data_IF_341418849026
#
_entry.id   IF_341418849026
#
_cell.length_a   1.000
_cell.length_b   1.000
_cell.length_c   1.000
_cell.angle_alpha   90.00
_cell.angle_beta   90.00
_cell.angle_gamma   90.00
#
_symmetry.space_group_name_H-M   'P 1'
#
loop_
_entity.id
_entity.type
_entity.pdbx_description
1 polymer ?
#
# COMPACT_ATOMS: atom_id res chain seq x y z
N UNK A 1 28.30 5.20 7.21
CA UNK A 1 27.32 4.32 7.85
C UNK A 1 26.64 3.13 7.41
N UNK A 2 26.79 2.29 8.06
CA UNK A 2 26.40 0.68 7.34
C UNK A 2 24.75 1.21 6.59
N UNK A 3 24.47 0.15 5.92
CA UNK A 3 23.48 0.06 5.30
C UNK A 3 22.79 -0.70 5.92
N UNK A 4 21.57 -0.66 6.52
CA UNK A 4 20.53 -1.91 6.53
C UNK A 4 20.78 -3.30 5.71
N UNK A 5 21.13 -4.40 5.74
CA UNK A 5 21.60 -5.36 5.12
C UNK A 5 20.34 -6.16 5.33
N UNK A 6 18.75 -5.57 5.70
CA UNK A 6 18.12 -6.10 5.56
C UNK A 6 16.64 -5.43 4.44
N UNK A 7 17.29 -3.85 4.21
CA UNK A 7 16.98 -2.75 3.03
C UNK A 7 17.00 -3.71 1.96
N UNK A 8 15.95 -3.89 1.13
CA UNK A 8 15.83 -3.86 -0.07
C UNK A 8 16.01 -2.64 -1.11
N UNK A 9 16.94 -2.68 -1.76
CA UNK A 9 16.91 -0.96 -2.64
C UNK A 9 15.67 -1.38 -4.33
N UNK A 10 15.63 -2.55 -4.26
CA UNK A 10 14.69 -2.53 -5.42
C UNK A 10 13.32 -2.47 -4.49
N UNK A 11 12.87 -2.45 -3.23
CA UNK A 11 11.69 -2.44 -2.48
C UNK A 11 11.04 -1.01 -2.29
N UNK A 12 10.31 -0.93 -2.20
CA UNK A 12 9.70 0.36 -1.22
C UNK A 12 9.36 0.12 0.26
N UNK A 13 10.46 0.49 1.03
CA UNK A 13 9.56 0.36 2.64
C UNK A 13 9.52 1.53 3.41
N UNK A 14 8.87 1.79 3.85
CA UNK A 14 8.56 2.73 4.72
C UNK A 14 7.67 2.39 5.95
N UNK A 15 7.81 3.26 7.09
CA UNK A 15 7.54 2.93 8.02
C UNK A 15 6.68 3.84 8.94
N UNK A 16 5.58 4.21 9.62
CA UNK A 16 4.96 4.84 10.32
C UNK A 16 4.37 4.46 12.13
N UNK A 17 4.29 5.59 12.61
CA UNK A 17 4.10 5.42 13.78
C UNK A 17 2.65 5.97 14.10
N UNK A 18 1.90 5.35 14.94
CA UNK A 18 -0.01 5.82 15.08
C UNK A 18 0.07 5.86 16.45
N UNK A 19 -0.64 6.87 17.18
CA UNK A 19 -1.28 6.59 18.44
C UNK A 19 -2.04 5.86 18.70
N UNK A 20 -3.06 5.77 17.92
CA UNK A 20 -4.02 4.79 17.49
C UNK A 20 -3.96 3.32 17.80
N UNK A 21 -4.77 2.32 18.54
CA UNK A 21 -4.50 0.71 17.99
C UNK A 21 -4.56 0.30 16.76
N UNK A 22 -3.47 -0.82 16.56
CA UNK A 22 -4.27 -1.71 15.27
C UNK A 22 -5.37 -1.65 14.85
N UNK A 23 -6.33 -1.86 15.77
CA UNK A 23 -7.70 -1.99 15.25
C UNK A 23 -8.17 -0.92 14.59
N UNK A 24 -8.23 0.44 14.73
CA UNK A 24 -8.22 1.27 14.31
C UNK A 24 -7.33 1.69 12.74
N UNK A 25 -6.14 1.65 12.69
CA UNK A 25 -5.26 1.64 11.86
C UNK A 25 -5.80 0.32 10.49
N UNK A 26 -6.04 -0.81 11.05
CA UNK A 26 -6.76 -1.76 10.40
C UNK A 26 -7.76 -1.81 9.40
N UNK A 27 -8.93 -0.70 10.34
CA UNK A 27 -10.27 -0.15 9.77
C UNK A 27 -9.84 0.67 8.62
N UNK A 28 -8.98 1.50 8.79
CA UNK A 28 -8.52 2.61 7.71
C UNK A 28 -7.87 1.89 6.08
N UNK A 29 -7.61 0.72 6.51
CA UNK A 29 -7.13 0.09 5.70
C UNK A 29 -8.20 -0.90 4.59
N UNK A 30 -8.91 -1.06 5.40
CA UNK A 30 -10.26 -2.34 4.85
C UNK A 30 -11.50 -1.73 4.51
N UNK A 31 -11.82 -0.71 5.04
CA UNK A 31 -12.91 -0.30 5.18
C UNK A 31 -12.81 0.71 3.73
N UNK A 32 -14.16 0.36 2.43
CA UNK A 32 -14.00 1.49 1.38
C UNK A 32 -13.94 3.11 1.71
N UNK A 33 -15.07 3.08 2.65
CA UNK A 33 -15.50 4.34 2.61
C UNK A 33 -13.98 5.30 3.50
N UNK A 34 -13.33 4.83 4.15
CA UNK A 34 -11.85 5.32 4.96
C UNK A 34 -10.95 5.07 3.70
N UNK A 35 -10.84 4.34 3.24
CA UNK A 35 -9.64 3.97 2.13
C UNK A 35 -9.94 5.38 0.91
N UNK A 36 -11.42 5.20 0.78
CA UNK A 36 -11.88 6.42 -0.27
C UNK A 36 -10.89 8.22 0.19
N UNK A 37 -10.77 7.95 1.23
CA UNK A 37 -10.34 9.34 1.63
C UNK A 37 -9.24 9.45 1.99
N UNK A 38 -7.86 8.80 1.79
CA UNK A 38 -6.73 8.48 1.78
C UNK A 38 -6.23 8.08 0.50
N UNK A 39 -6.58 6.87 -0.04
CA UNK A 39 -6.24 6.42 -1.44
C UNK A 39 -7.17 7.10 -2.28
N UNK A 40 -7.89 5.78 -2.46
CA UNK A 40 -8.95 5.68 -3.73
C UNK A 40 -10.17 4.78 -3.18
N UNK A 41 -11.45 4.92 -3.45
CA UNK A 41 -12.82 3.91 -3.35
C UNK A 41 -12.36 2.78 -3.86
N UNK A 42 -12.10 1.80 -3.57
CA UNK A 42 -12.06 0.49 -4.07
C UNK A 42 -13.57 -0.38 -4.53
N UNK A 43 -13.40 -0.90 -5.45
CA UNK A 43 -14.80 -1.47 -5.86
C UNK A 43 -14.65 -3.21 -5.78
N UNK A 44 -15.24 -4.11 -5.02
CA UNK A 44 -15.11 -5.46 -4.63
C UNK A 44 -14.45 -5.78 -3.78
N UNK A 45 -14.28 -4.85 -2.87
CA UNK A 45 -12.74 -5.11 -1.94
C UNK A 45 -13.27 -6.04 -0.48
N UNK A 46 -12.82 -7.10 -0.62
CA UNK A 46 -13.12 -7.39 1.20
C UNK A 46 -11.45 -7.85 1.44
N UNK A 47 -11.37 -8.21 2.74
CA UNK A 47 -10.11 -8.40 3.19
C UNK A 47 -10.12 -10.05 3.76
N UNK A 48 -9.71 -10.71 2.54
CA UNK A 48 -9.82 -12.23 2.33
C UNK A 48 -8.95 -12.33 1.30
N UNK A 49 -8.71 -13.67 1.70
CA UNK A 49 -7.94 -13.60 0.49
C UNK A 49 -8.68 -14.29 -1.01
N UNK A 50 -7.95 -14.09 -2.12
CA UNK A 50 -8.20 -14.47 -3.37
C UNK A 50 -9.51 -13.55 -3.70
N UNK A 51 -10.07 -12.32 -3.06
CA UNK A 51 -10.58 -11.50 -3.47
C UNK A 51 -9.68 -10.74 -4.37
N UNK A 52 -10.38 -10.09 -5.57
CA UNK A 52 -10.42 -9.67 -6.72
C UNK A 52 -11.14 -8.13 -6.64
N UNK A 53 -10.25 -7.03 -6.87
CA UNK A 53 -10.69 -5.69 -6.46
C UNK A 53 -10.21 -5.16 -7.08
N UNK A 54 -10.95 -3.53 -7.36
CA UNK A 54 -9.97 -2.86 -8.30
C UNK A 54 -10.30 -1.21 -7.80
N UNK A 55 -9.28 -0.40 -8.09
CA UNK A 55 -9.27 1.08 -8.02
C UNK A 55 -9.84 1.62 -9.42
N UNK A 56 -10.97 2.72 -9.22
CA UNK A 56 -10.74 3.46 -10.19
C UNK A 56 -10.23 5.06 -9.92
N UNK A 57 -9.01 5.21 -10.96
CA UNK A 57 -8.71 6.76 -10.96
C UNK A 57 -9.46 7.52 -11.74
N UNK A 58 -9.78 8.46 -10.70
CA UNK A 58 -11.06 9.42 -11.40
C UNK A 58 -10.59 10.04 -12.74
N UNK A 59 -11.65 10.31 -13.08
CA UNK A 59 -12.44 10.77 -14.39
C UNK A 59 -11.99 9.55 -15.62
N UNK A 60 -11.64 9.19 -15.38
CA UNK A 60 -10.84 7.60 -16.50
C UNK A 60 -11.57 6.16 -16.30
N UNK A 61 -12.36 5.29 -17.25
CA UNK A 61 -12.90 3.83 -17.44
C UNK A 61 -11.30 3.53 -17.59
N UNK A 62 -10.69 3.88 -18.14
CA UNK A 62 -9.00 3.55 -18.91
C UNK A 62 -8.62 2.91 -17.55
N UNK A 63 -8.01 3.95 -16.15
CA UNK A 63 -7.00 3.87 -15.76
C UNK A 63 -7.90 3.31 -14.22
N UNK A 64 -7.61 2.47 -14.82
CA UNK A 64 -7.53 1.19 -13.37
C UNK A 64 -6.20 0.21 -12.81
N UNK A 65 -6.72 0.52 -11.56
CA UNK A 65 -5.71 -0.57 -11.01
C UNK A 65 -6.38 -1.53 -10.43
N UNK A 66 -5.74 -2.95 -10.86
CA UNK A 66 -6.58 -4.19 -10.39
C UNK A 66 -5.80 -5.10 -9.53
N UNK A 67 -5.98 -5.40 -8.32
CA UNK A 67 -5.57 -6.28 -7.09
C UNK A 67 -6.36 -7.24 -6.49
N UNK A 68 -5.31 -8.18 -5.96
CA UNK A 68 -6.39 -9.39 -5.57
C UNK A 68 -5.47 -9.91 -4.24
N UNK A 69 -6.36 -9.81 -3.10
CA UNK A 69 -5.88 -9.96 -1.80
C UNK A 69 -4.90 -11.43 -1.78
N UNK A 70 -3.73 -11.75 -1.19
CA UNK A 70 -2.64 -12.39 -1.05
C UNK A 70 -2.67 -12.99 0.17
N UNK A 71 -2.53 -11.84 1.38
CA UNK A 71 -2.68 -12.34 2.49
C UNK A 71 -3.61 -11.43 3.23
N UNK A 72 -4.72 -12.13 4.60
CA UNK A 72 -5.37 -11.45 5.18
C UNK A 72 -5.41 -11.71 6.43
N UNK A 73 -4.70 -10.73 7.53
CA UNK A 73 -5.02 -11.82 9.16
C UNK A 73 -5.44 -10.39 9.99
N UNK A 74 -6.49 -9.97 10.30
CA UNK A 74 -7.21 -9.12 10.80
C UNK A 74 -5.95 -8.21 11.69
N UNK A 75 -5.70 -7.12 11.83
CA UNK A 75 -4.98 -6.05 12.81
C UNK A 75 -3.42 -6.42 12.60
N UNK A 76 -2.96 -7.13 11.77
CA UNK A 76 -1.58 -7.71 11.54
C UNK A 76 -1.48 -7.63 10.24
N UNK A 77 -2.30 -8.31 9.12
CA UNK A 77 -1.26 -7.81 7.89
C UNK A 77 -2.13 -8.06 6.61
N UNK A 78 -2.28 -6.87 5.64
CA UNK A 78 -3.01 -7.54 4.54
C UNK A 78 -1.77 -7.22 3.61
N UNK A 79 -1.96 -8.06 2.35
CA UNK A 79 -0.98 -8.33 1.11
C UNK A 79 -1.98 -8.61 -0.07
N UNK A 80 -1.75 -7.14 -0.96
CA UNK A 80 -2.25 -7.17 -2.42
C UNK A 80 -1.58 -7.11 -2.97
N UNK A 81 -1.91 -7.31 -4.54
CA UNK A 81 -1.17 -7.52 -5.45
C UNK A 81 -1.18 -5.77 -6.31
N UNK A 82 -0.83 -5.29 -7.17
CA UNK A 82 -1.26 -3.94 -7.57
C UNK A 82 -0.40 -4.04 -9.28
N UNK A 83 -1.53 -3.69 -9.92
CA UNK A 83 -1.25 -3.83 -11.44
C UNK A 83 -2.42 -2.76 -12.17
N UNK A 84 -1.36 -2.17 -12.75
CA UNK A 84 -1.79 -1.23 -13.95
C UNK A 84 -2.24 -2.29 -15.63
N UNK A 85 -3.11 -2.48 -15.85
CA UNK A 85 -3.24 -3.46 -16.67
C UNK A 85 -3.28 -2.57 -18.45
N UNK A 86 -3.30 -0.93 -18.06
CA UNK A 86 -3.66 -0.32 -19.49
C UNK A 86 -2.13 -0.25 -19.93
N UNK A 87 -0.89 0.06 -18.95
CA UNK A 87 0.53 0.23 -19.51
C UNK A 87 0.61 -0.99 -20.45
N UNK A 88 1.68 0.14 -20.96
CA UNK A 88 2.38 -0.47 -22.27
C UNK A 88 3.38 -1.74 -21.94
N UNK A 89 4.34 -2.11 -20.59
CA UNK A 89 4.35 -3.07 -20.30
C UNK A 89 4.10 -3.22 -18.89
N UNK A 90 3.17 -4.19 -18.82
CA UNK A 90 2.48 -3.85 -17.03
C UNK A 90 3.44 -4.64 -16.11
N UNK A 91 3.64 -4.19 -15.37
CA UNK A 91 4.14 -5.11 -14.09
C UNK A 91 2.97 -5.19 -12.64
N UNK A 92 3.27 -6.31 -12.38
CA UNK A 92 2.94 -6.68 -11.02
C UNK A 92 3.40 -6.41 -9.77
N UNK A 93 3.17 -5.19 -8.92
CA UNK A 93 3.83 -5.55 -7.71
C UNK A 93 2.86 -5.96 -6.75
N UNK A 94 3.52 -5.89 -5.61
CA UNK A 94 2.98 -6.36 -4.09
C UNK A 94 3.16 -5.74 -2.84
N UNK A 95 2.03 -5.67 -2.57
CA UNK A 95 1.55 -3.96 -1.63
C UNK A 95 1.80 -4.79 -0.18
N UNK A 96 2.47 -4.53 0.82
CA UNK A 96 2.38 -5.66 2.56
C UNK A 96 1.99 -4.17 3.17
N UNK A 97 1.01 -4.38 4.01
CA UNK A 97 1.17 -3.08 4.75
C UNK A 97 0.75 -4.27 6.69
N UNK A 98 1.83 -4.18 7.50
CA UNK A 98 2.05 -4.95 8.48
C UNK A 98 1.92 -4.19 9.72
N UNK A 99 0.93 -4.73 10.52
CA UNK A 99 0.80 -3.77 11.74
C UNK A 99 1.34 -4.46 13.07
N UNK A 100 2.18 -3.48 13.51
CA UNK A 100 2.78 -3.83 15.01
C UNK A 100 2.00 -2.93 16.01
N UNK A 101 1.52 -3.74 17.47
CA UNK A 101 1.34 -3.18 18.43
C UNK A 101 2.29 -3.11 18.74
N UNK A 102 2.71 -1.50 19.42
CA UNK A 102 3.73 -0.66 19.93
C UNK A 102 3.29 0.26 21.09
N UNK A 103 3.41 -0.13 22.31
CA UNK A 103 2.25 0.85 23.52
C UNK A 103 1.13 0.34 23.29
N UNK A 104 0.76 1.84 23.54
CA UNK A 104 -0.75 1.44 22.81
C UNK A 104 -0.99 2.20 21.43
N UNK A 105 0.12 2.11 20.60
CA UNK A 105 -0.20 2.62 19.43
C UNK A 105 0.15 1.63 18.52
N UNK A 106 0.22 1.93 17.12
CA UNK A 106 0.65 1.07 16.19
C UNK A 106 1.93 1.48 15.61
N UNK A 107 2.61 0.73 14.58
CA UNK A 107 3.87 0.84 14.03
C UNK A 107 3.79 -0.35 12.48
N UNK A 108 3.34 0.72 11.34
CA UNK A 108 3.04 0.33 10.06
C UNK A 108 3.89 -0.01 9.66
N UNK A 109 4.21 -0.62 8.79
CA UNK A 109 5.24 -0.78 8.02
C UNK A 109 4.64 -0.87 6.17
N UNK A 110 4.57 -0.37 5.73
CA UNK A 110 4.35 -0.44 4.19
C UNK A 110 5.83 -0.77 2.82
N UNK A 111 5.64 -2.08 2.57
CA UNK A 111 6.17 -2.66 1.27
C UNK A 111 6.00 -2.93 0.03
N UNK A 112 6.64 -2.25 -0.67
CA UNK A 112 5.87 -2.82 -2.11
C UNK A 112 7.47 -3.31 -2.82
N UNK A 113 6.93 -4.20 -3.62
CA UNK A 113 8.12 -5.28 -4.40
C UNK A 113 7.67 -5.21 -5.80
N UNK A 114 8.43 -6.24 -6.34
CA UNK A 114 8.25 -6.62 -7.82
C UNK A 114 8.84 -5.53 -8.53
N UNK A 115 9.65 -4.62 -7.90
CA UNK A 115 10.59 -3.37 -9.26
C UNK A 115 12.24 -3.91 -9.62
N UNK A 116 12.03 -4.31 -10.69
CA UNK A 116 13.47 -4.40 -11.47
C UNK A 116 14.23 -3.53 -11.53
N UNK A 117 15.09 -3.02 -10.15
CA UNK A 117 16.00 -1.70 -10.79
C UNK A 117 17.34 -1.60 -11.58
N UNK A 118 17.70 -2.86 -12.22
CA UNK A 118 18.50 -2.81 -13.22
C UNK A 118 17.83 -2.71 -14.42
N UNK A 119 16.76 -2.35 -14.74
CA UNK A 119 15.66 -1.69 -15.38
C UNK A 119 15.61 -0.30 -15.06
N UNK A 120 15.97 0.76 -15.68
CA UNK A 120 16.01 1.97 -15.58
C UNK A 120 14.42 2.75 -15.64
N UNK A 121 13.67 2.18 -16.23
CA UNK A 121 12.13 2.88 -16.45
C UNK A 121 11.62 2.15 -14.99
N UNK A 122 11.42 1.22 -14.33
CA UNK A 122 11.55 0.36 -13.13
C UNK A 122 12.32 1.67 -12.31
N UNK A 123 13.40 1.20 -12.35
CA UNK A 123 13.76 2.32 -11.04
C UNK A 123 13.34 3.20 -11.19
N UNK A 124 13.14 4.22 -12.47
CA UNK A 124 12.58 5.42 -11.96
C UNK A 124 11.04 5.27 -11.53
N UNK A 125 10.03 4.20 -11.80
CA UNK A 125 8.71 4.10 -11.24
C UNK A 125 8.86 3.66 -9.61
N UNK A 126 9.64 3.07 -9.24
CA UNK A 126 10.22 2.86 -7.71
C UNK A 126 10.45 4.13 -7.10
N UNK A 127 11.71 4.96 -7.58
CA UNK A 127 11.61 6.10 -6.92
C UNK A 127 10.78 7.31 -6.64
N UNK A 128 9.52 7.06 -8.04
CA UNK A 128 8.82 8.39 -7.88
C UNK A 128 7.62 7.32 -6.61
N UNK A 129 6.99 6.48 -7.15
CA UNK A 129 6.15 5.67 -5.92
C UNK A 129 6.96 5.53 -4.76
N UNK A 130 8.06 5.52 -4.22
CA UNK A 130 8.46 6.16 -2.77
C UNK A 130 8.03 7.25 -2.76
N UNK A 131 8.50 8.16 -3.46
CA UNK A 131 7.82 9.58 -3.10
C UNK A 131 6.29 9.94 -2.58
N UNK A 132 5.55 9.25 -3.97
CA UNK A 132 4.13 9.61 -3.49
C UNK A 132 3.54 8.81 -2.32
N UNK A 133 4.28 7.85 -1.96
CA UNK A 133 4.19 6.68 -0.60
C UNK A 133 4.00 7.95 0.46
N UNK A 134 5.01 8.41 0.35
CA UNK A 134 5.87 8.86 1.63
C UNK A 134 5.23 10.26 1.83
N UNK A 135 5.36 11.59 0.64
CA UNK A 135 5.06 12.76 0.68
C UNK A 135 3.30 13.11 0.81
N UNK A 136 2.60 11.64 0.41
CA UNK A 136 1.31 12.55 -0.18
C UNK A 136 0.06 11.59 0.73
N UNK A 137 0.76 9.78 0.28
CA UNK A 137 -0.24 8.89 0.72
C UNK A 137 -0.83 9.14 2.42
N UNK A 138 0.84 8.13 2.73
CA UNK A 138 0.94 8.35 4.44
C UNK A 138 0.40 9.63 5.12
N UNK A 139 1.07 10.57 4.46
CA UNK A 139 -0.24 12.06 5.35
C UNK A 139 -1.51 11.65 5.46
N UNK A 140 -2.16 11.34 4.18
CA UNK A 140 -3.54 11.38 3.73
C UNK A 140 -4.24 9.86 5.11
N UNK A 141 -3.32 9.09 4.97
CA UNK A 141 -3.62 8.14 6.29
C UNK A 141 -3.68 8.71 7.29
N UNK A 142 -2.75 9.32 7.76
CA UNK A 142 -2.62 9.62 9.21
C UNK A 142 -3.88 10.43 9.24
N UNK A 143 -3.76 11.69 8.35
CA UNK A 143 -5.27 11.73 8.63
C UNK A 143 -6.29 11.39 9.26
N UNK A 144 -7.08 10.80 8.38
CA UNK A 144 -7.71 9.63 8.58
C UNK A 144 -8.00 8.64 9.61
N UNK A 145 -6.50 8.48 10.44
CA UNK A 145 -6.43 7.54 11.49
C UNK A 145 -7.24 8.26 12.41
N UNK A 146 -7.01 9.75 12.74
CA UNK A 146 -6.97 10.67 13.56
C UNK A 146 -8.20 11.16 14.37
N UNK A 147 -9.11 10.79 13.08
CA UNK A 147 -10.28 11.15 12.95
C UNK A 147 -11.23 10.04 14.11
#
# INVERSE_FOLDING_TARGET
MIADPQLNPAAVELGSFFRQPPKAVWRALTEPDLLERWLLRPTGFAASVGTHFRFTIADSSINQIICEVLAARPCEQLTYSWMYPQAEHPARWIVDWTLQPQGRGTRLLLTQTGFDIEDHRQKMVRNATERRWKRLVLPRLGEVIHH
#
